data_IF_822506935665
#
_entry.id   IF_822506935665
#
_cell.length_a   1.000
_cell.length_b   1.000
_cell.length_c   1.000
_cell.angle_alpha   90.00
_cell.angle_beta   90.00
_cell.angle_gamma   90.00
#
_symmetry.space_group_name_H-M   'P 1'
#
loop_
_entity.id
_entity.type
_entity.pdbx_description
1 polymer ?
#
# COMPACT_ATOMS: atom_id res chain seq x y z
N UNK A 1 1.33 -2.07 -3.93
CA UNK A 1 -0.01 -1.54 -4.07
C UNK A 1 -0.87 -1.94 -3.30
N UNK A 2 -1.43 -1.82 -2.38
CA UNK A 2 -2.72 -2.59 -2.26
C UNK A 2 -4.19 -2.26 -2.15
N UNK A 3 -5.17 -2.42 -2.46
CA UNK A 3 -6.59 -2.17 -1.94
C UNK A 3 -6.65 -2.35 -0.52
N UNK A 4 -6.76 -1.16 0.66
CA UNK A 4 -7.65 -0.70 1.40
C UNK A 4 -9.06 -0.27 2.12
N UNK A 5 -9.74 -0.78 2.79
CA UNK A 5 -11.27 -0.38 3.07
C UNK A 5 -11.22 0.94 3.02
N UNK A 6 -12.18 1.43 1.81
CA UNK A 6 -12.84 3.20 1.69
C UNK A 6 -13.79 3.01 1.71
N UNK A 7 -14.50 3.91 2.94
CA UNK A 7 -16.11 4.29 2.79
C UNK A 7 -16.68 4.47 1.81
N UNK A 8 -16.10 5.27 0.83
CA UNK A 8 -16.55 6.13 -0.50
C UNK A 8 -16.47 5.55 -1.25
N UNK A 9 -15.06 4.77 -1.40
CA UNK A 9 -15.07 4.18 -2.99
C UNK A 9 -14.82 2.40 -2.59
N UNK A 10 -15.31 2.23 -1.71
CA UNK A 10 -14.85 0.31 -1.54
C UNK A 10 -13.74 0.29 -0.71
N UNK A 11 -12.71 0.86 -1.76
CA UNK A 11 -11.41 0.45 -1.92
C UNK A 11 -10.71 2.30 -2.14
N UNK A 12 -9.53 1.91 -1.29
CA UNK A 12 -8.63 2.94 -1.77
C UNK A 12 -7.06 2.06 -2.13
N UNK A 13 -6.24 3.07 -2.80
CA UNK A 13 -5.19 2.51 -3.18
C UNK A 13 -3.68 2.99 -1.74
N UNK A 14 -3.89 2.34 -1.46
CA UNK A 14 -2.24 2.17 -0.29
C UNK A 14 -0.85 1.70 -1.09
N UNK A 15 0.37 2.52 -0.70
CA UNK A 15 1.53 2.09 -1.24
C UNK A 15 1.90 1.37 0.14
N UNK A 16 2.87 0.22 0.17
CA UNK A 16 3.31 -0.26 1.13
C UNK A 16 5.25 -0.09 0.57
N UNK A 17 5.54 0.42 1.46
CA UNK A 17 7.41 1.37 0.86
C UNK A 17 8.31 0.68 2.15
N UNK A 18 9.31 -0.16 1.43
CA UNK A 18 10.26 -0.41 2.24
C UNK A 18 11.27 0.93 1.99
N UNK A 19 12.19 1.42 3.18
CA UNK A 19 13.12 2.39 2.23
C UNK A 19 14.42 1.87 2.53
N UNK A 20 15.84 1.79 1.56
CA UNK A 20 16.63 1.70 1.63
C UNK A 20 17.32 2.03 3.26
N UNK A 21 18.32 1.20 3.41
CA UNK A 21 19.34 1.47 4.61
C UNK A 21 19.76 2.90 4.39
N UNK A 22 19.60 3.55 5.90
CA UNK A 22 20.13 5.07 6.17
C UNK A 22 18.77 6.01 4.81
N UNK A 23 18.31 5.69 4.62
CA UNK A 23 17.18 6.58 3.54
C UNK A 23 16.05 7.12 4.69
N UNK A 24 15.55 8.43 4.35
CA UNK A 24 14.14 8.60 4.79
C UNK A 24 13.16 9.27 3.87
N UNK A 25 11.86 9.14 4.18
CA UNK A 25 10.88 9.62 3.20
C UNK A 25 9.62 10.33 4.21
N UNK A 26 8.90 10.97 3.52
CA UNK A 26 7.55 11.30 4.31
C UNK A 26 6.21 10.67 3.58
N UNK A 27 5.17 9.96 4.02
CA UNK A 27 4.33 9.15 3.21
C UNK A 27 4.21 10.70 1.99
N UNK A 28 3.93 11.77 2.19
CA UNK A 28 3.55 12.78 1.39
C UNK A 28 4.72 12.40 -0.25
N UNK A 29 5.51 12.61 0.15
CA UNK A 29 6.43 12.59 -0.82
C UNK A 29 6.59 11.82 -1.99
N UNK A 30 6.23 10.72 -1.21
CA UNK A 30 5.87 9.34 -2.33
C UNK A 30 4.27 9.52 -2.91
N UNK A 31 3.66 10.10 -2.68
CA UNK A 31 2.01 10.17 -2.94
C UNK A 31 2.65 11.18 -4.28
N UNK A 32 3.46 12.42 -3.67
CA UNK A 32 3.75 13.53 -5.06
C UNK A 32 4.24 13.08 -6.05
N UNK A 33 5.39 12.54 -5.84
CA UNK A 33 6.32 11.91 -6.81
C UNK A 33 5.25 11.12 -7.60
N UNK A 34 4.14 9.95 -7.47
CA UNK A 34 3.19 9.28 -7.84
C UNK A 34 2.28 10.31 -8.28
N UNK A 35 1.99 11.52 -8.17
CA UNK A 35 0.91 12.29 -9.20
C UNK A 35 1.60 13.31 -10.10
N UNK A 36 2.37 13.00 -9.80
CA UNK A 36 3.36 13.91 -11.24
C UNK A 36 3.75 13.16 -12.59
N UNK A 37 3.43 11.42 -12.39
CA UNK A 37 3.84 10.46 -13.21
C UNK A 37 2.72 9.47 -13.60
N UNK A 38 1.89 9.75 -12.60
CA UNK A 38 0.73 8.27 -12.84
C UNK A 38 -0.59 9.72 -13.36
N UNK A 39 -1.58 8.66 -13.46
CA UNK A 39 -3.34 10.02 -13.23
C UNK A 39 -3.50 9.16 -12.12
N UNK A 40 -4.57 10.47 -11.57
CA UNK A 40 -4.53 11.07 -10.33
C UNK A 40 -5.49 9.53 -9.31
N UNK A 41 -6.37 8.78 -10.05
CA UNK A 41 -7.03 7.75 -9.54
C UNK A 41 -5.60 6.47 -9.64
N UNK A 42 -5.02 6.60 -10.08
CA UNK A 42 -3.63 5.67 -9.62
C UNK A 42 -3.31 5.97 -8.51
N UNK A 43 -2.81 7.27 -7.92
CA UNK A 43 -2.15 7.21 -7.54
C UNK A 43 -2.68 6.51 -5.90
N UNK A 44 -1.34 6.57 -4.84
CA UNK A 44 -2.07 5.85 -3.33
C UNK A 44 -2.60 7.25 -2.41
N UNK A 45 -3.94 6.69 -1.95
CA UNK A 45 -4.20 7.78 -0.68
C UNK A 45 -3.68 7.96 0.46
N UNK A 46 -2.71 6.68 0.29
CA UNK A 46 -1.59 6.59 1.64
C UNK A 46 -0.60 5.88 1.58
N UNK A 47 0.30 5.89 2.87
CA UNK A 47 1.66 5.20 2.50
C UNK A 47 1.84 4.63 3.92
N UNK A 48 2.64 3.33 3.95
CA UNK A 48 2.56 2.47 5.49
C UNK A 48 4.20 2.06 4.86
N UNK A 49 5.00 1.98 5.72
CA UNK A 49 6.19 2.12 5.79
C UNK A 49 6.70 1.09 6.52
N UNK A 50 7.26 -0.11 5.88
CA UNK A 50 7.38 -1.63 6.43
C UNK A 50 9.03 -1.66 6.66
N UNK A 51 9.50 -2.46 7.85
CA UNK A 51 10.95 -3.30 7.91
C UNK A 51 10.72 -4.08 6.86
N UNK A 52 10.19 -4.82 6.13
CA UNK A 52 10.62 -5.58 4.94
C UNK A 52 9.10 -6.07 4.42
N UNK A 53 9.01 -6.47 3.20
CA UNK A 53 7.87 -6.59 2.29
C UNK A 53 7.66 -8.39 2.52
N UNK A 54 6.51 -8.71 2.70
CA UNK A 54 6.15 -10.36 3.10
C UNK A 54 6.51 -11.22 1.95
N UNK A 55 7.44 -11.94 2.08
CA UNK A 55 7.66 -13.02 0.86
C UNK A 55 7.47 -14.15 1.37
N UNK A 56 7.22 -15.18 0.60
CA UNK A 56 7.18 -16.72 0.69
C UNK A 56 8.57 -17.38 0.39
N UNK A 57 9.29 -18.55 0.75
CA UNK A 57 10.47 -18.70 0.24
C UNK A 57 11.26 -18.93 -1.00
N UNK A 58 9.85 -18.94 -2.13
CA UNK A 58 10.76 -18.55 -3.32
C UNK A 58 10.73 -17.28 -3.26
N UNK A 59 10.55 -16.06 -2.83
CA UNK A 59 10.93 -14.72 -3.25
C UNK A 59 9.77 -13.98 -3.67
N UNK A 60 8.48 -14.90 -3.79
CA UNK A 60 7.41 -14.31 -4.24
C UNK A 60 6.43 -13.64 -3.13
N UNK A 61 6.01 -12.36 -3.38
CA UNK A 61 5.47 -11.18 -2.77
C UNK A 61 4.14 -11.96 -1.93
N UNK A 62 3.85 -11.96 -0.89
CA UNK A 62 2.60 -12.20 -0.59
C UNK A 62 2.12 -10.80 -0.16
N UNK A 63 0.98 -10.55 -1.68
CA UNK A 63 0.39 -9.33 -1.29
C UNK A 63 -1.14 -9.23 -0.13
N UNK A 64 -1.64 -10.73 0.19
CA UNK A 64 -2.85 -10.44 1.12
C UNK A 64 -1.92 -10.56 2.33
N UNK A 65 -1.17 -11.15 2.68
CA UNK A 65 -0.65 -10.61 4.24
C UNK A 65 -0.43 -8.86 4.75
N UNK A 66 -0.12 -8.18 3.23
CA UNK A 66 0.15 -6.76 3.07
C UNK A 66 -1.25 -6.14 2.85
N UNK A 67 -2.19 -6.98 2.69
CA UNK A 67 -3.70 -6.41 2.92
C UNK A 67 -4.63 -7.26 3.78
N UNK A 68 -4.21 -8.24 4.43
CA UNK A 68 -5.31 -8.58 5.53
C UNK A 68 -5.36 -7.63 7.21
N UNK A 69 -4.33 -6.69 7.79
CA UNK A 69 -4.19 -6.13 8.58
C UNK A 69 -5.53 -5.04 8.77
N UNK A 70 -5.78 -4.52 7.07
CA UNK A 70 -6.47 -3.23 6.58
C UNK A 70 -8.54 -3.70 6.85
N UNK A 71 -8.38 -5.19 6.46
CA UNK A 71 -9.70 -5.71 6.62
C UNK A 71 -10.09 -7.28 7.82
N UNK A 72 -9.32 -6.49 8.88
CA UNK A 72 -10.10 -7.17 9.94
C UNK A 72 -11.05 -6.64 10.77
N UNK A 73 -11.91 -7.19 10.88
CA UNK A 73 -13.51 -7.03 11.56
C UNK A 73 -14.10 -6.02 10.08
N UNK A 74 -14.20 -6.07 8.87
CA UNK A 74 -15.05 -6.20 8.06
C UNK A 74 -15.62 -7.30 7.65
N UNK A 75 -16.63 -6.95 6.85
CA UNK A 75 -17.45 -8.23 6.51
C UNK A 75 -17.43 -8.57 5.14
N UNK A 76 -17.27 -7.52 4.27
CA UNK A 76 -17.12 -7.21 2.97
C UNK A 76 -15.66 -7.27 2.20
N UNK A 77 -14.27 -8.55 1.96
CA UNK A 77 -13.56 -7.93 1.26
C UNK A 77 -13.84 -7.52 -0.33
N UNK A 78 -13.63 -6.48 -1.12
CA UNK A 78 -13.51 -6.10 -2.46
C UNK A 78 -12.35 -6.14 -2.97
N UNK A 79 -12.06 -6.62 -4.40
CA UNK A 79 -10.43 -6.62 -5.07
C UNK A 79 -10.58 -6.14 -6.31
#
# INVERSE_FOLDING_TARGET
MIGVPDDTWGEAVKACVVLRAGMTAAAQEIIDFARERVAHFKCPKSVDFLAALPRNPSGKLLKYQLRKPYWVGKDRMVN
#
